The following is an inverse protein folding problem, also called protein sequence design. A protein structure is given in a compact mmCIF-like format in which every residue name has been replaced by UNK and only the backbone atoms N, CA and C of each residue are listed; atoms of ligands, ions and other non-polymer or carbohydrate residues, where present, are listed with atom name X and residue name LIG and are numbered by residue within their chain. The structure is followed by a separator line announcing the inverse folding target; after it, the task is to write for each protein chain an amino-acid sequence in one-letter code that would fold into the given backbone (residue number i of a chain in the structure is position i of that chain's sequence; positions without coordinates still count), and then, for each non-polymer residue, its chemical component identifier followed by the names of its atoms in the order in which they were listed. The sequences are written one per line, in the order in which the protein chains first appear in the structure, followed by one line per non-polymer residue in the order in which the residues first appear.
data_IF_038150123950
#
_entry.id   IF_038150123950
#
_cell.length_a   1.000
_cell.length_b   1.000
_cell.length_c   1.000
_cell.angle_alpha   90.00
_cell.angle_beta   90.00
_cell.angle_gamma   90.00
#
_symmetry.space_group_name_H-M   'P 1'
#
loop_
_entity.id
_entity.type
_entity.pdbx_description
1 polymer ?
#
# COMPACT_ATOMS: atom_id res chain seq x y z
N UNK A 1 5.95 41.72 -13.46
CA UNK A 1 4.68 41.45 -12.62
C UNK A 1 4.37 40.03 -12.12
N UNK A 2 5.15 39.78 -11.19
CA UNK A 2 5.37 38.49 -10.39
C UNK A 2 3.45 38.31 -10.52
N UNK A 3 2.66 37.19 -11.12
CA UNK A 3 1.58 37.47 -10.98
C UNK A 3 1.04 36.11 -9.27
N UNK A 4 0.57 36.38 -8.46
CA UNK A 4 0.18 35.56 -7.54
C UNK A 4 -0.57 34.36 -8.25
N UNK A 5 0.18 33.16 -7.77
CA UNK A 5 -1.25 31.93 -8.20
C UNK A 5 -2.49 32.50 -7.54
N UNK A 6 -3.93 31.94 -8.37
CA UNK A 6 -4.78 32.31 -8.01
C UNK A 6 -5.76 31.54 -6.47
N UNK A 7 -6.31 32.09 -5.56
CA UNK A 7 -6.59 31.31 -4.58
C UNK A 7 -7.13 29.56 -4.48
N UNK A 8 -7.74 29.28 -5.57
CA UNK A 8 -7.87 28.20 -6.27
C UNK A 8 -7.09 27.15 -6.61
N UNK A 9 -5.83 28.14 -6.52
CA UNK A 9 -4.78 27.18 -7.83
C UNK A 9 -3.71 27.12 -5.93
N UNK A 10 -3.74 27.61 -5.12
CA UNK A 10 -2.87 27.55 -4.01
C UNK A 10 -3.16 26.66 -2.89
N UNK A 11 -5.16 26.45 -2.97
CA UNK A 11 -5.86 25.90 -2.60
C UNK A 11 -5.25 24.02 -2.59
N UNK A 12 -5.38 23.90 -4.32
CA UNK A 12 -5.44 22.62 -4.87
C UNK A 12 -4.00 22.39 -4.44
N UNK A 13 -2.96 23.51 -4.49
CA UNK A 13 -1.16 23.06 -4.69
C UNK A 13 -1.40 22.42 -2.95
N UNK A 14 -1.84 23.10 -1.77
CA UNK A 14 -1.92 22.95 -0.67
C UNK A 14 -2.85 21.26 -0.42
N UNK A 15 -3.58 20.94 -0.86
CA UNK A 15 -3.75 19.45 -1.18
C UNK A 15 -3.19 18.46 -1.40
N UNK A 16 -2.57 18.68 -2.70
CA UNK A 16 -1.37 18.21 -3.33
C UNK A 16 -0.21 17.88 -2.47
N UNK A 17 0.28 18.87 -2.07
CA UNK A 17 1.34 19.07 -0.80
C UNK A 17 0.43 18.03 -0.04
N UNK A 18 -0.54 17.77 0.81
CA UNK A 18 -0.75 16.72 1.88
C UNK A 18 -0.43 15.30 0.83
N UNK A 19 -1.16 14.89 -0.09
CA UNK A 19 -1.35 14.02 -0.72
C UNK A 19 0.40 13.03 -0.77
N UNK A 20 1.20 14.13 -1.02
CA UNK A 20 2.99 13.83 -1.59
C UNK A 20 3.68 13.49 -0.33
N UNK A 21 2.82 13.99 0.99
CA UNK A 21 3.64 14.21 2.46
C UNK A 21 3.14 12.89 3.23
N UNK A 22 1.60 12.03 2.40
CA UNK A 22 1.12 10.86 2.96
C UNK A 22 1.85 9.74 2.11
N UNK A 23 2.53 9.69 0.73
CA UNK A 23 3.26 8.58 0.14
C UNK A 23 4.78 8.91 0.39
N UNK A 24 5.40 9.98 1.26
CA UNK A 24 6.03 9.98 0.99
C UNK A 24 6.57 9.00 2.62
N UNK A 25 5.81 9.67 3.76
CA UNK A 25 5.35 8.71 4.97
C UNK A 25 5.70 7.20 4.76
N UNK A 26 4.77 6.86 3.89
CA UNK A 26 4.80 5.31 3.22
C UNK A 26 6.33 4.96 3.03
N UNK A 27 6.63 5.58 2.02
CA UNK A 27 8.11 5.48 1.15
C UNK A 27 8.99 5.05 2.12
N UNK A 28 9.13 6.21 3.20
CA UNK A 28 9.96 5.93 4.02
C UNK A 28 9.86 5.07 5.33
N UNK A 29 8.55 4.73 5.45
CA UNK A 29 8.26 3.25 6.28
C UNK A 29 8.92 1.67 6.33
N UNK A 30 8.93 2.18 4.31
CA UNK A 30 9.23 0.94 3.35
C UNK A 30 10.51 0.42 3.71
N UNK A 31 11.66 1.68 3.57
CA UNK A 31 12.73 1.58 4.17
C UNK A 31 13.21 0.99 5.58
N UNK A 32 11.94 0.90 6.11
CA UNK A 32 12.63 0.06 7.47
C UNK A 32 13.29 -1.21 7.57
N UNK A 33 14.18 -1.67 8.64
CA UNK A 33 14.73 -3.30 8.27
C UNK A 33 13.76 -4.12 9.26
N UNK A 34 13.06 -3.14 9.90
CA UNK A 34 11.93 -4.76 10.49
C UNK A 34 10.49 -4.53 10.08
N UNK A 35 10.48 -4.14 8.85
CA UNK A 35 9.33 -4.15 8.00
C UNK A 35 8.77 -5.95 7.91
N UNK A 36 7.76 -6.23 7.91
CA UNK A 36 7.17 -7.51 7.73
C UNK A 36 6.13 -6.84 6.24
N UNK A 37 5.80 -7.97 5.65
CA UNK A 37 4.71 -8.16 4.54
C UNK A 37 3.04 -7.34 4.89
N UNK A 38 3.28 -7.74 6.60
CA UNK A 38 1.81 -7.20 7.30
C UNK A 38 1.77 -5.92 7.51
N UNK A 39 2.71 -5.76 7.57
CA UNK A 39 2.95 -4.17 7.50
C UNK A 39 2.87 -3.01 6.87
N UNK A 40 3.94 -3.30 5.34
CA UNK A 40 3.67 -2.93 3.97
C UNK A 40 2.19 -3.46 3.47
N UNK A 41 1.45 -4.04 3.48
CA UNK A 41 -0.13 -4.04 3.22
C UNK A 41 -0.82 -3.08 3.98
N UNK A 42 -0.88 -3.01 5.73
CA UNK A 42 -1.63 -2.32 6.01
C UNK A 42 -1.18 -0.36 5.87
N UNK A 43 -0.07 -0.40 5.37
CA UNK A 43 0.55 0.97 4.91
C UNK A 43 -0.25 1.78 3.77
N UNK A 44 -0.07 0.33 2.85
CA UNK A 44 -0.72 0.57 1.29
C UNK A 44 -2.23 0.40 1.45
N UNK A 45 -3.09 -0.30 2.37
CA UNK A 45 -4.28 -0.18 2.58
C UNK A 45 -4.77 1.09 3.26
N UNK A 46 -4.22 1.92 3.99
CA UNK A 46 -4.11 2.99 4.80
C UNK A 46 -4.12 4.65 3.41
N UNK A 47 -2.93 3.74 2.71
CA UNK A 47 -2.67 5.28 1.75
C UNK A 47 -3.97 4.83 0.55
N UNK A 48 -4.96 3.81 -0.08
CA UNK A 48 -5.62 3.54 -0.75
C UNK A 48 -6.84 4.27 0.21
N UNK A 49 -7.41 3.71 0.75
CA UNK A 49 -8.95 4.52 1.95
C UNK A 49 -9.07 6.02 1.37
N UNK A 50 -8.20 6.70 1.31
CA UNK A 50 -8.53 8.18 1.15
C UNK A 50 -8.04 8.60 -0.47
N UNK A 51 -7.75 7.47 -1.18
CA UNK A 51 -7.39 7.99 -2.77
C UNK A 51 -7.57 6.47 -3.52
N UNK A 52 -8.61 5.93 -3.65
CA UNK A 52 -8.83 4.90 -4.47
C UNK A 52 -8.02 4.27 -5.86
N UNK A 53 -7.60 5.36 -6.34
CA UNK A 53 -6.85 5.52 -7.40
C UNK A 53 -5.56 4.60 -7.59
N UNK A 54 -4.71 4.77 -6.08
CA UNK A 54 -3.66 4.09 -5.70
C UNK A 54 -4.34 2.57 -6.13
N UNK A 55 -5.24 1.69 -5.69
CA UNK A 55 -5.31 0.37 -6.01
C UNK A 55 -4.70 -0.03 -7.27
N UNK A 56 -4.71 0.56 -8.14
CA UNK A 56 -4.22 0.25 -8.94
C UNK A 56 -3.11 -0.31 -9.03
N UNK A 57 -1.91 0.03 -8.58
CA UNK A 57 -0.62 0.37 -8.26
C UNK A 57 -0.15 -0.46 -6.57
N UNK A 58 -0.47 -0.53 -5.69
CA UNK A 58 -0.63 -0.58 -4.38
C UNK A 58 -1.60 -1.72 -4.13
N UNK A 59 -2.70 -1.91 -4.37
CA UNK A 59 -3.65 -3.39 -3.71
C UNK A 59 -3.28 -4.40 -3.94
N UNK A 60 -3.69 -5.52 -3.43
CA UNK A 60 -2.96 -6.83 -3.20
C UNK A 60 -3.59 -7.49 -4.62
N UNK A 61 -4.44 -7.05 -5.53
CA UNK A 61 -4.89 -7.63 -7.19
C UNK A 61 -3.94 -6.74 -7.86
N UNK A 62 -3.05 -5.79 -7.69
CA UNK A 62 -2.23 -4.77 -8.34
C UNK A 62 -1.66 -5.89 -9.69
N UNK A 63 -1.25 -5.36 -10.82
CA UNK A 63 -0.37 -6.01 -11.78
C UNK A 63 1.00 -6.60 -11.69
N UNK A 64 1.79 -5.17 -10.59
CA UNK A 64 3.27 -5.60 -10.14
C UNK A 64 2.79 -6.54 -9.13
N UNK A 65 1.94 -7.18 -8.67
CA UNK A 65 1.80 -8.49 -7.66
C UNK A 65 1.88 -9.38 -8.38
N UNK A 66 3.41 -10.00 -8.11
CA UNK A 66 3.76 -11.12 -9.04
C UNK A 66 3.27 -12.69 -8.46
N UNK A 67 2.95 -12.70 -7.22
CA UNK A 67 1.69 -13.92 -6.66
C UNK A 67 0.64 -13.66 -5.83
N UNK A 68 -0.18 -12.85 -5.97
CA UNK A 68 -1.29 -12.54 -4.74
C UNK A 68 -1.59 -13.39 -3.83
N UNK A 69 -1.47 -14.78 -4.26
CA UNK A 69 -1.89 -15.83 -3.33
C UNK A 69 -1.06 -15.82 -2.28
N UNK A 70 0.55 -15.46 -2.66
CA UNK A 70 1.77 -15.92 -1.77
C UNK A 70 1.54 -14.78 -0.77
N UNK A 71 1.44 -13.35 -0.99
CA UNK A 71 0.85 -12.28 -0.22
C UNK A 71 0.17 -12.37 0.65
N UNK A 72 -1.56 -12.54 0.08
CA UNK A 72 -2.16 -12.87 0.93
C UNK A 72 -2.07 -13.94 2.05
N UNK A 73 -1.67 -14.79 1.40
CA UNK A 73 -0.98 -16.04 2.58
C UNK A 73 -0.29 -15.25 3.67
N UNK A 74 0.97 -14.90 3.00
CA UNK A 74 2.13 -14.40 4.34
C UNK A 74 1.05 -13.46 5.13
N UNK A 75 0.49 -12.43 4.82
CA UNK A 75 -0.37 -11.89 5.44
C UNK A 75 -1.18 -12.19 6.71
N UNK A 76 -1.58 -13.02 5.76
CA UNK A 76 -2.62 -14.07 7.08
C UNK A 76 -1.77 -14.78 7.90
N UNK A 77 -0.85 -15.45 7.46
CA UNK A 77 -0.11 -15.95 8.56
C UNK A 77 0.71 -15.06 9.52
N UNK A 78 0.76 -14.08 9.41
CA UNK A 78 1.30 -12.40 10.07
C UNK A 78 0.27 -12.68 11.20
N UNK A 79 -1.40 -12.44 10.86
CA UNK A 79 -1.87 -11.98 11.71
C UNK A 79 -2.52 -13.28 12.55
N UNK A 80 -1.47 -14.17 12.18
CA UNK A 80 -2.06 -15.59 13.32
C UNK A 80 -3.33 -16.50 12.48
N UNK A 81 -3.58 -16.11 11.67
CA UNK A 81 -4.84 -16.59 11.23
C UNK A 81 -4.37 -17.85 9.58
N UNK A 82 -3.24 -18.48 10.32
CA UNK A 82 -3.12 -19.84 9.16
C UNK A 82 -3.74 -20.72 9.09
N UNK A 83 -4.97 -21.00 10.00
CA UNK A 83 -6.02 -22.03 10.21
C UNK A 83 -7.36 -21.57 8.92
N UNK A 84 -6.73 -20.23 8.35
CA UNK A 84 -8.33 -19.78 7.43
C UNK A 84 -7.16 -19.67 5.96
N UNK A 85 -6.22 -19.95 5.80
CA UNK A 85 -5.48 -20.33 4.84
C UNK A 85 -6.28 -20.90 3.59
N UNK A 86 -6.61 -20.37 1.74
CA UNK A 86 -7.15 -21.07 0.69
C UNK A 86 -6.18 -22.15 0.58
N UNK A 87 -6.78 -23.33 -0.33
CA UNK A 87 -6.41 -24.19 -0.88
C UNK A 87 -4.99 -23.55 -1.85
N UNK A 88 -5.31 -22.41 -2.83
CA UNK A 88 -4.42 -21.63 -3.43
C UNK A 88 -3.14 -20.96 -2.44
N UNK A 89 -3.82 -19.90 -1.67
CA UNK A 89 -2.59 -19.59 -0.29
C UNK A 89 -1.51 -20.58 0.02
N UNK A 90 -2.38 -22.38 0.56
CA UNK A 90 -1.57 -23.15 1.06
C UNK A 90 -0.56 -23.54 0.00
N UNK A 91 -0.95 -24.00 -1.45
CA UNK A 91 0.15 -24.24 -2.49
C UNK A 91 0.97 -23.42 -2.24
N UNK A 92 0.70 -22.27 -2.53
CA UNK A 92 2.02 -21.32 -3.22
C UNK A 92 2.83 -21.01 -1.45
N UNK A 93 2.65 -21.54 -0.54
CA UNK A 93 3.49 -21.41 1.08
C UNK A 93 3.93 -22.54 1.15
N UNK A 94 3.59 -23.93 0.47
CA UNK A 94 4.29 -25.12 0.85
C UNK A 94 5.71 -24.99 0.78
N UNK A 95 6.36 -25.92 0.54
CA UNK A 95 7.68 -26.48 0.85
C UNK A 95 8.15 -26.47 -1.02
N UNK A 96 9.08 -26.01 -1.17
CA UNK A 96 9.71 -25.99 -2.45
C UNK A 96 10.27 -26.94 -3.17
#
# INVERSE_FOLDING_TARGET
MELLPSPASNKRLRTLFKELKDVESVAKALQGRDTDLLDVRQWFDELIAPKPQFATYLGPQAEIVHSPDFESGCVRVLRGLQGRLTRAEEAVLGPF
#
